data_IF_978447331135
#
_entry.id   IF_978447331135
#
_cell.length_a   1.000
_cell.length_b   1.000
_cell.length_c   1.000
_cell.angle_alpha   90.00
_cell.angle_beta   90.00
_cell.angle_gamma   90.00
#
_symmetry.space_group_name_H-M   'P 1'
#
loop_
_entity.id
_entity.type
_entity.pdbx_description
1 polymer ?
#
# COMPACT_ATOMS: atom_id res chain seq x y z
N UNK A 1 -11.94 7.56 28.50
CA UNK A 1 -12.26 8.93 28.25
C UNK A 1 -12.79 9.61 29.64
N UNK A 2 -11.56 10.65 29.64
CA UNK A 2 -11.65 11.84 30.35
C UNK A 2 -12.19 12.64 29.72
N UNK A 3 -12.82 13.53 30.32
CA UNK A 3 -13.73 14.68 29.93
C UNK A 3 -13.01 15.71 31.36
N UNK A 4 -12.73 16.90 30.97
CA UNK A 4 -12.74 18.12 31.64
C UNK A 4 -13.40 19.67 31.83
N UNK A 5 -14.43 19.97 32.25
CA UNK A 5 -15.64 21.14 31.65
C UNK A 5 -15.08 21.87 33.04
N UNK A 6 -14.27 23.06 32.09
CA UNK A 6 -13.96 24.40 32.51
C UNK A 6 -15.74 25.26 31.88
N UNK A 7 -16.15 25.89 33.19
CA UNK A 7 -16.96 27.21 33.03
C UNK A 7 -17.21 28.10 31.94
N UNK A 8 -17.62 27.53 30.49
CA UNK A 8 -17.10 28.57 29.23
C UNK A 8 -16.49 28.04 28.61
N UNK A 9 -15.52 27.13 28.38
CA UNK A 9 -14.98 26.28 27.64
C UNK A 9 -15.59 25.56 26.62
N UNK A 10 -14.92 25.22 25.87
CA UNK A 10 -15.35 24.34 25.22
C UNK A 10 -14.46 22.96 25.93
N UNK A 11 -15.25 21.83 26.00
CA UNK A 11 -15.14 20.08 26.64
C UNK A 11 -13.62 19.73 26.19
N UNK A 12 -12.70 19.86 27.27
CA UNK A 12 -11.69 18.81 26.94
C UNK A 12 -11.97 17.47 26.99
N UNK A 13 -11.50 17.08 25.49
CA UNK A 13 -12.04 15.65 26.19
C UNK A 13 -10.67 14.34 25.18
N UNK A 14 -10.19 13.48 25.93
CA UNK A 14 -8.90 12.85 25.75
C UNK A 14 -9.35 11.38 25.76
N UNK A 15 -8.62 10.64 25.15
CA UNK A 15 -8.92 8.98 24.80
C UNK A 15 -8.50 8.55 25.99
N UNK A 16 -8.46 7.61 27.02
CA UNK A 16 -7.79 6.94 27.66
C UNK A 16 -7.94 5.28 27.20
N UNK A 17 -6.55 5.01 27.03
CA UNK A 17 -6.74 3.26 26.50
C UNK A 17 -7.23 2.79 28.07
N UNK A 18 -7.70 1.44 28.14
CA UNK A 18 -8.10 0.91 29.24
C UNK A 18 -7.89 -0.86 28.93
N UNK A 19 -8.25 -0.81 27.45
CA UNK A 19 -7.59 -3.02 27.47
C UNK A 19 -6.49 -3.32 27.22
N UNK A 20 -6.27 -4.68 28.13
CA UNK A 20 -5.09 -4.86 27.95
C UNK A 20 -5.05 -6.13 26.92
N UNK A 21 -5.66 -5.94 26.05
CA UNK A 21 -5.85 -6.57 24.77
C UNK A 21 -6.26 -5.87 23.44
N UNK A 22 -5.24 -5.66 22.48
CA UNK A 22 -5.73 -4.69 21.04
C UNK A 22 -5.70 -5.69 20.22
N UNK A 23 -7.29 -5.54 19.63
CA UNK A 23 -7.61 -6.16 18.11
C UNK A 23 -6.94 -5.23 17.18
N UNK A 24 -5.91 -5.78 16.43
CA UNK A 24 -5.51 -5.49 15.15
C UNK A 24 -6.08 -5.88 13.37
N UNK A 25 -6.63 -5.32 12.58
CA UNK A 25 -6.36 -5.84 11.14
C UNK A 25 -5.04 -5.08 10.47
N UNK A 26 -4.08 -6.37 9.66
CA UNK A 26 -3.21 -5.96 9.17
C UNK A 26 -2.99 -6.17 7.81
N UNK A 27 -2.73 -5.58 6.75
CA UNK A 27 -3.26 -5.36 5.18
C UNK A 27 -1.86 -5.60 4.88
N UNK A 28 -1.85 -6.42 4.33
CA UNK A 28 -0.40 -7.16 3.61
C UNK A 28 -0.61 -6.92 2.07
N UNK A 29 0.12 -6.10 1.48
CA UNK A 29 0.10 -5.86 -0.33
C UNK A 29 1.57 -6.43 -0.54
N UNK A 30 0.77 -7.92 -1.23
CA UNK A 30 2.12 -8.80 -1.49
C UNK A 30 3.19 -8.42 -2.92
N UNK A 31 2.34 -7.05 -3.61
CA UNK A 31 2.98 -6.80 -4.35
C UNK A 31 4.38 -5.52 -3.94
N UNK A 32 4.55 -5.63 -2.54
CA UNK A 32 5.43 -4.80 -2.09
C UNK A 32 5.98 -5.39 -0.71
N UNK A 33 5.65 -6.11 -0.22
CA UNK A 33 5.58 -7.27 0.57
C UNK A 33 7.52 -8.02 0.03
N UNK A 34 8.27 -7.69 1.09
CA UNK A 34 9.54 -8.51 0.98
C UNK A 34 9.85 -9.29 1.91
N UNK A 35 11.05 -10.24 1.27
CA UNK A 35 11.76 -10.83 2.63
C UNK A 35 12.78 -9.65 2.98
N UNK A 36 13.48 -10.53 4.07
CA UNK A 36 14.87 -9.60 4.85
C UNK A 36 16.14 -9.54 3.42
N UNK A 37 15.90 -10.34 2.60
CA UNK A 37 16.84 -9.86 1.59
C UNK A 37 16.04 -9.31 0.50
N UNK A 38 15.21 -8.66 0.26
CA UNK A 38 14.86 -7.83 -0.48
C UNK A 38 13.99 -8.38 -1.88
N UNK A 39 13.77 -9.57 -1.18
CA UNK A 39 12.95 -10.71 -2.05
C UNK A 39 11.42 -10.38 -2.24
N UNK A 40 10.85 -10.72 -3.35
CA UNK A 40 9.54 -10.70 -3.24
C UNK A 40 9.00 -11.98 -2.28
N UNK A 41 7.49 -12.07 -1.77
CA UNK A 41 6.98 -13.58 -1.20
C UNK A 41 6.60 -14.13 -2.57
N UNK A 42 7.30 -15.52 -2.78
CA UNK A 42 6.98 -16.37 -3.70
C UNK A 42 6.41 -17.64 -3.25
N UNK A 43 6.61 -17.58 -1.33
CA UNK A 43 6.13 -19.40 -1.15
C UNK A 43 5.47 -19.08 0.64
N UNK A 44 5.06 -19.67 0.82
CA UNK A 44 4.24 -20.07 2.51
C UNK A 44 5.14 -19.67 3.26
N UNK A 45 6.38 -20.49 3.52
CA UNK A 45 7.82 -20.09 4.33
C UNK A 45 8.47 -18.55 4.21
N UNK A 46 8.05 -17.88 2.93
CA UNK A 46 8.22 -16.28 2.78
C UNK A 46 7.32 -15.36 3.72
N UNK A 47 6.22 -15.70 3.17
CA UNK A 47 4.72 -15.21 4.06
C UNK A 47 4.65 -15.28 5.56
N UNK A 48 5.31 -16.44 5.83
CA UNK A 48 5.83 -17.15 7.38
C UNK A 48 6.60 -16.29 7.84
N UNK A 49 7.58 -15.74 7.76
CA UNK A 49 8.68 -14.96 8.13
C UNK A 49 8.37 -13.71 8.00
N UNK A 50 7.72 -13.06 7.02
CA UNK A 50 7.47 -11.56 6.69
C UNK A 50 6.30 -11.26 7.90
N UNK A 51 5.19 -12.32 8.29
CA UNK A 51 4.47 -12.13 9.25
C UNK A 51 4.78 -12.05 10.39
N UNK A 52 6.02 -12.97 10.95
CA UNK A 52 6.55 -13.56 12.04
C UNK A 52 7.38 -11.69 12.67
N UNK A 53 8.45 -11.27 11.17
CA UNK A 53 8.43 -10.10 11.71
C UNK A 53 7.07 -8.99 12.14
N UNK A 54 6.52 -8.94 10.99
CA UNK A 54 5.49 -8.21 11.52
C UNK A 54 4.91 -8.22 12.90
N UNK A 55 4.93 -9.23 13.68
CA UNK A 55 4.55 -9.65 14.98
C UNK A 55 5.47 -9.04 15.62
N UNK A 56 6.89 -8.92 15.34
CA UNK A 56 7.83 -8.73 16.38
C UNK A 56 7.92 -7.19 16.30
N UNK A 57 7.37 -6.62 15.06
CA UNK A 57 7.44 -4.67 15.13
C UNK A 57 5.93 -4.72 15.69
N UNK A 58 4.89 -4.99 16.13
CA UNK A 58 3.57 -4.83 17.27
C UNK A 58 3.96 -5.03 18.46
N UNK A 59 5.10 -5.61 18.69
CA UNK A 59 5.58 -5.92 20.12
C UNK A 59 6.66 -5.22 20.76
N UNK A 60 6.94 -4.32 19.69
CA UNK A 60 7.69 -2.94 20.17
C UNK A 60 6.92 -1.86 20.00
N UNK A 61 5.93 -1.42 19.55
CA UNK A 61 4.83 -0.30 19.02
C UNK A 61 4.77 -0.13 20.07
N UNK A 62 4.96 1.69 20.21
CA UNK A 62 4.71 2.55 21.34
C UNK A 62 3.08 3.33 21.51
N UNK A 63 2.81 3.87 22.01
CA UNK A 63 1.48 4.28 22.24
C UNK A 63 0.80 5.05 21.09
N UNK A 64 1.78 5.91 20.80
CA UNK A 64 1.13 6.87 19.87
C UNK A 64 1.39 5.85 18.63
N UNK A 65 2.17 4.93 18.13
CA UNK A 65 1.64 3.92 16.68
C UNK A 65 0.36 3.27 17.01
N UNK A 66 0.02 3.19 18.10
CA UNK A 66 -1.32 2.27 18.31
C UNK A 66 -2.56 2.99 18.53
N UNK A 67 -2.00 4.38 18.49
CA UNK A 67 -3.51 5.12 18.64
C UNK A 67 -3.36 6.56 17.88
N UNK A 68 -2.76 6.22 16.96
CA UNK A 68 -2.65 7.45 15.85
C UNK A 68 -3.69 7.53 14.67
N UNK A 69 -4.00 6.64 15.05
CA UNK A 69 -5.60 6.10 13.99
C UNK A 69 -6.49 6.87 14.90
N UNK A 70 -6.50 7.00 15.67
CA UNK A 70 -7.69 7.78 16.45
C UNK A 70 -8.16 9.45 16.67
N UNK A 71 -9.49 9.96 16.25
CA UNK A 71 -9.72 11.20 15.64
C UNK A 71 -9.47 12.02 16.62
N UNK A 72 -8.71 11.59 17.67
CA UNK A 72 -8.92 12.90 19.05
C UNK A 72 -7.33 12.40 20.24
N UNK A 73 -7.50 13.43 20.69
CA UNK A 73 -6.09 13.68 21.19
C UNK A 73 -6.31 12.02 22.57
N UNK A 74 -5.19 11.85 22.94
CA UNK A 74 -4.58 10.39 23.30
C UNK A 74 -4.17 11.02 25.09
N UNK A 75 -5.12 10.72 26.01
CA UNK A 75 -3.92 10.92 26.92
C UNK A 75 -3.03 10.69 27.61
N UNK A 76 -2.03 11.04 28.29
CA UNK A 76 -1.11 10.48 28.64
C UNK A 76 -0.90 9.05 29.88
N UNK A 77 -0.54 8.11 29.50
CA UNK A 77 -0.50 7.38 30.36
C UNK A 77 0.74 6.43 30.46
N UNK A 78 0.55 5.61 31.46
CA UNK A 78 1.99 4.51 31.05
C UNK A 78 0.61 2.96 30.86
N UNK A 79 -0.21 3.04 30.04
CA UNK A 79 -0.74 2.63 29.56
C UNK A 79 -0.08 1.18 28.22
N UNK A 80 0.15 0.14 28.30
CA UNK A 80 0.78 -0.84 27.68
C UNK A 80 -0.23 -2.04 27.17
N UNK A 81 -0.54 -2.38 26.65
CA UNK A 81 -1.25 -3.58 25.81
C UNK A 81 -0.45 -5.07 26.39
N UNK A 82 -0.77 -5.81 26.96
CA UNK A 82 -0.55 -7.35 27.75
C UNK A 82 -0.43 -8.43 26.25
N UNK A 83 -1.46 -8.25 25.00
CA UNK A 83 -1.28 -8.52 23.91
C UNK A 83 -2.29 -8.26 22.92
N UNK A 84 -1.98 -8.70 21.33
CA UNK A 84 -2.47 -8.34 20.02
C UNK A 84 -3.26 -9.37 19.69
N UNK A 85 -4.46 -9.19 19.12
CA UNK A 85 -4.93 -10.41 18.78
C UNK A 85 -5.25 -9.87 17.21
N UNK A 86 -4.53 -10.46 16.09
CA UNK A 86 -4.83 -10.04 14.59
C UNK A 86 -4.87 -10.79 13.37
N UNK A 87 -5.85 -10.09 12.63
CA UNK A 87 -6.09 -10.12 11.41
C UNK A 87 -5.17 -10.34 10.48
N UNK A 88 -4.80 -11.03 9.54
CA UNK A 88 -4.40 -10.67 8.49
C UNK A 88 -4.49 -10.96 7.04
N UNK A 89 -5.18 -9.73 6.38
CA UNK A 89 -5.65 -10.05 5.30
C UNK A 89 -4.40 -10.08 3.93
N UNK A 90 -4.31 -10.93 3.12
CA UNK A 90 -3.38 -10.92 2.16
C UNK A 90 -4.18 -10.04 0.76
N UNK A 91 -3.47 -8.89 0.48
CA UNK A 91 -3.97 -8.18 -0.68
C UNK A 91 -2.92 -8.03 -1.42
N UNK A 92 -3.26 -7.35 -2.96
CA UNK A 92 -2.05 -7.12 -4.08
C UNK A 92 -1.96 -8.12 -4.87
N UNK A 93 -0.89 -8.16 -5.90
CA UNK A 93 -0.78 -8.78 -6.92
C UNK A 93 1.03 -9.29 -6.34
N UNK A 94 0.92 -10.94 -6.14
CA UNK A 94 2.50 -11.20 -6.09
C UNK A 94 2.18 -12.80 -6.64
N UNK A 95 3.67 -13.61 -6.62
CA UNK A 95 4.06 -14.94 -6.94
C UNK A 95 3.25 -15.68 -5.84
N UNK A 96 3.03 -15.44 -4.31
CA UNK A 96 2.58 -16.07 -3.36
C UNK A 96 1.25 -16.30 -3.42
N UNK A 97 0.62 -15.82 -4.51
CA UNK A 97 -1.08 -15.96 -4.23
C UNK A 97 -1.68 -17.48 -5.26
N UNK A 98 -0.45 -17.92 -6.05
CA UNK A 98 -0.34 -19.26 -6.65
C UNK A 98 -0.48 -20.13 -5.69
N UNK A 99 0.57 -20.08 -4.41
CA UNK A 99 0.28 -20.66 -3.62
C UNK A 99 -0.93 -20.71 -2.63
N UNK A 100 -1.70 -19.78 -2.18
CA UNK A 100 -2.75 -19.24 -1.48
C UNK A 100 -4.32 -19.92 -1.93
N UNK A 101 -4.63 -20.55 -0.70
CA UNK A 101 -5.87 -21.38 -0.86
C UNK A 101 -6.38 -21.24 0.23
N UNK A 102 -7.78 -21.50 0.63
CA UNK A 102 -8.40 -21.89 1.99
C UNK A 102 -7.49 -22.78 3.10
N UNK A 103 -7.27 -24.16 2.15
CA UNK A 103 -6.01 -24.67 3.41
C UNK A 103 -4.82 -24.07 3.46
N UNK A 104 -4.00 -23.59 2.56
CA UNK A 104 -2.89 -22.46 3.10
C UNK A 104 -3.21 -21.74 3.64
N UNK A 105 -4.22 -20.93 3.46
CA UNK A 105 -4.57 -19.49 4.73
C UNK A 105 -4.63 -20.30 5.99
N UNK A 106 -5.14 -21.54 6.49
CA UNK A 106 -5.45 -22.00 7.35
C UNK A 106 -3.95 -22.61 8.28
N UNK A 107 -3.14 -23.48 7.27
CA UNK A 107 -2.31 -23.28 7.27
C UNK A 107 -0.76 -22.86 8.11
N UNK A 108 -1.22 -21.72 7.58
CA UNK A 108 -0.62 -20.01 7.60
C UNK A 108 -0.63 -20.01 9.17
N UNK A 109 -2.48 -19.73 9.10
CA UNK A 109 -2.43 -18.99 10.46
C UNK A 109 -2.37 -20.53 11.94
N UNK A 110 -2.32 -21.33 11.45
CA UNK A 110 -1.92 -22.47 12.40
C UNK A 110 -0.36 -22.50 12.68
N UNK A 111 0.77 -22.02 12.15
CA UNK A 111 1.60 -22.03 12.07
C UNK A 111 2.18 -20.53 12.95
N UNK A 112 1.38 -19.70 12.55
CA UNK A 112 1.81 -18.34 13.36
C UNK A 112 1.28 -18.50 14.79
N UNK A 113 -0.08 -19.31 14.74
CA UNK A 113 -0.57 -19.34 16.53
C UNK A 113 0.42 -19.59 17.18
N UNK A 114 1.32 -21.44 16.72
CA UNK A 114 2.39 -21.82 17.24
C UNK A 114 3.34 -21.42 17.94
N UNK A 115 3.57 -19.88 17.04
CA UNK A 115 4.72 -19.21 17.19
C UNK A 115 4.48 -18.65 18.35
N UNK A 116 3.25 -17.53 17.97
CA UNK A 116 2.73 -17.02 18.97
C UNK A 116 3.11 -16.87 20.50
N UNK A 117 3.50 -18.00 20.69
CA UNK A 117 3.25 -18.57 22.15
C UNK A 117 4.81 -18.12 23.57
N UNK A 118 5.62 -16.94 22.67
CA UNK A 118 6.36 -16.67 23.60
C UNK A 118 6.75 -15.33 23.04
N UNK A 119 6.63 -14.24 24.20
CA UNK A 119 6.95 -13.42 24.39
C UNK A 119 6.24 -12.23 24.85
N UNK A 120 6.14 -10.78 25.43
CA UNK A 120 5.65 -9.51 25.96
C UNK A 120 5.62 -8.73 25.42
N UNK A 121 4.53 -7.82 24.95
CA UNK A 121 3.42 -8.28 24.62
C UNK A 121 2.41 -9.49 23.43
N UNK A 122 1.87 -10.25 23.95
CA UNK A 122 1.91 -11.81 23.15
C UNK A 122 1.09 -11.11 21.85
N UNK A 123 1.37 -11.91 20.80
CA UNK A 123 0.35 -11.27 19.22
C UNK A 123 -0.18 -12.52 18.65
N UNK A 124 -1.29 -13.22 18.62
CA UNK A 124 -2.05 -14.04 18.33
C UNK A 124 -2.43 -13.88 17.05
N UNK A 125 -2.68 -15.04 16.37
CA UNK A 125 -3.53 -14.92 15.11
C UNK A 125 -4.80 -15.28 15.10
N UNK A 126 -5.73 -14.41 14.58
CA UNK A 126 -7.04 -15.07 14.42
C UNK A 126 -7.34 -16.22 13.25
N UNK A 127 -7.04 -14.40 12.19
CA UNK A 127 -7.20 -15.77 10.91
C UNK A 127 -5.93 -15.06 9.65
N UNK A 128 -6.04 -15.94 9.07
CA UNK A 128 -5.42 -15.00 7.51
C UNK A 128 -6.38 -15.26 6.49
N UNK A 129 -6.55 -14.48 5.71
CA UNK A 129 -7.47 -14.02 4.84
C UNK A 129 -7.40 -13.27 3.21
N UNK A 130 -7.19 -14.70 2.38
CA UNK A 130 -6.34 -14.23 0.98
C UNK A 130 -7.74 -13.37 0.22
N UNK A 131 -7.21 -12.48 -0.19
CA UNK A 131 -7.66 -11.27 -1.42
C UNK A 131 -6.64 -11.00 -2.60
N UNK A 132 -5.48 -11.86 -2.13
CA UNK A 132 -4.87 -10.93 -3.40
C UNK A 132 -4.96 -11.86 -5.02
N UNK A 133 -3.93 -11.20 -5.94
CA UNK A 133 -4.54 -12.29 -7.22
C UNK A 133 -2.78 -12.28 -7.52
N UNK A 134 -2.86 -12.91 -9.05
CA UNK A 134 -1.94 -13.38 -9.51
C UNK A 134 -1.44 -11.53 -9.87
N UNK A 135 -0.08 -11.93 -10.33
CA UNK A 135 1.30 -11.33 -11.25
C UNK A 135 0.18 -10.57 -12.67
N UNK A 136 -0.08 -9.91 -12.84
CA UNK A 136 0.22 -9.40 -14.04
C UNK A 136 0.50 -9.98 -15.41
N UNK A 137 -0.08 -10.55 -16.33
CA UNK A 137 0.60 -10.71 -17.65
C UNK A 137 1.64 -9.54 -17.85
N UNK A 138 2.29 -10.00 -18.76
CA UNK A 138 3.11 -8.60 -19.49
C UNK A 138 2.19 -8.50 -20.30
N UNK A 139 2.69 -6.63 -20.82
CA UNK A 139 1.84 -5.95 -21.60
C UNK A 139 0.99 -6.55 -23.11
N UNK A 140 1.96 -6.87 -23.67
CA UNK A 140 1.97 -7.60 -25.05
C UNK A 140 0.46 -8.51 -24.74
N UNK A 141 0.86 -9.53 -23.75
CA UNK A 141 -0.50 -10.53 -23.36
C UNK A 141 -1.76 -9.31 -22.89
N UNK A 142 -1.61 -8.53 -22.38
CA UNK A 142 -2.90 -7.62 -21.55
C UNK A 142 -3.11 -7.10 -22.84
N UNK A 143 -2.92 -6.12 -23.92
CA UNK A 143 -2.74 -6.01 -25.26
C UNK A 143 -3.56 -6.91 -26.09
N UNK A 144 -3.29 -8.09 -26.51
CA UNK A 144 -4.30 -8.88 -27.04
C UNK A 144 -5.10 -9.90 -26.61
N UNK A 145 -5.40 -9.77 -24.85
CA UNK A 145 -6.39 -10.30 -24.63
C UNK A 145 -7.66 -9.42 -24.24
N UNK A 146 -7.22 -8.08 -23.70
CA UNK A 146 -8.41 -7.22 -23.06
C UNK A 146 -8.35 -5.51 -24.43
N UNK A 147 -9.64 -5.97 -24.87
CA UNK A 147 -9.67 -4.83 -26.00
C UNK A 147 -9.82 -2.99 -24.94
N UNK A 148 -10.02 -3.24 -24.11
CA UNK A 148 -10.18 -1.89 -23.10
C UNK A 148 -8.70 -1.33 -22.96
N UNK A 149 -7.91 -2.19 -22.91
CA UNK A 149 -6.42 -2.07 -22.60
C UNK A 149 -5.75 -1.94 -23.97
N UNK A 150 -5.75 -2.68 -24.76
CA UNK A 150 -5.12 -2.41 -26.33
C UNK A 150 -5.82 -1.05 -26.77
N UNK A 151 -7.14 -0.58 -26.61
CA UNK A 151 -7.58 0.67 -27.02
C UNK A 151 -6.79 2.11 -26.27
N UNK A 152 -6.52 1.90 -24.99
CA UNK A 152 -5.66 2.79 -24.16
C UNK A 152 -4.43 3.09 -24.47
N UNK A 153 -3.67 1.49 -24.83
CA UNK A 153 -2.23 1.35 -25.41
C UNK A 153 -1.95 2.10 -26.83
N UNK A 154 -3.70 2.46 -27.56
CA UNK A 154 -3.59 2.93 -28.73
C UNK A 154 -3.91 4.54 -28.88
N UNK A 155 -4.67 5.02 -27.83
CA UNK A 155 -4.38 6.18 -27.52
C UNK A 155 -3.60 6.36 -26.66
N UNK A 156 -2.57 6.27 -26.12
CA UNK A 156 -1.05 6.58 -25.49
C UNK A 156 -0.38 6.98 -26.74
N UNK A 157 -0.07 5.73 -27.97
CA UNK A 157 0.21 6.00 -29.30
C UNK A 157 0.17 6.93 -29.65
N UNK A 158 -1.21 7.51 -29.86
CA UNK A 158 -1.88 8.57 -30.77
C UNK A 158 -1.17 9.87 -30.08
N UNK A 159 -1.54 10.07 -28.86
CA UNK A 159 -0.92 11.21 -27.71
C UNK A 159 0.80 11.60 -28.43
N UNK A 160 1.22 10.71 -28.51
CA UNK A 160 2.69 10.64 -28.66
C UNK A 160 3.09 11.21 -30.38
N UNK A 161 2.32 10.37 -30.92
CA UNK A 161 2.16 11.20 -32.22
C UNK A 161 1.89 12.29 -32.57
N UNK A 162 1.51 12.81 -31.97
CA UNK A 162 0.03 13.97 -32.31
C UNK A 162 0.78 15.11 -31.55
N UNK A 163 1.44 16.11 -32.08
CA UNK A 163 2.21 17.58 -31.65
C UNK A 163 0.91 18.10 -30.79
N UNK A 164 -0.13 18.09 -31.58
CA UNK A 164 -1.23 19.33 -30.95
C UNK A 164 -1.90 18.76 -29.52
N UNK A 165 -1.96 17.49 -29.17
CA UNK A 165 -2.33 17.05 -28.10
C UNK A 165 -0.95 16.62 -27.30
N UNK A 166 0.42 16.97 -27.48
CA UNK A 166 1.34 16.98 -26.81
C UNK A 166 1.75 18.33 -26.21
N UNK A 167 1.32 19.55 -27.35
CA UNK A 167 1.27 20.91 -26.79
C UNK A 167 0.05 21.27 -25.99
N UNK A 168 -1.07 20.61 -25.87
CA UNK A 168 -2.25 20.62 -24.99
C UNK A 168 -1.82 20.03 -23.98
N UNK A 169 -1.18 18.82 -23.39
CA UNK A 169 -0.33 18.14 -22.02
C UNK A 169 0.39 19.52 -21.85
N UNK A 170 1.65 20.10 -22.51
CA UNK A 170 2.70 20.76 -21.92
C UNK A 170 1.90 22.33 -21.24
N UNK A 171 0.73 22.39 -21.52
CA UNK A 171 0.09 23.64 -21.24
C UNK A 171 -0.65 23.63 -19.75
N UNK A 172 -1.08 22.15 -19.87
CA UNK A 172 -1.72 21.20 -18.19
C UNK A 172 -0.81 21.00 -17.50
N UNK A 173 0.87 20.73 -18.12
CA UNK A 173 1.52 20.26 -16.76
C UNK A 173 1.54 21.90 -15.73
N UNK A 174 1.24 22.04 -14.64
CA UNK A 174 0.68 23.65 -13.73
C UNK A 174 1.91 23.72 -13.02
N UNK A 175 2.18 24.76 -12.79
CA UNK A 175 3.37 25.86 -12.12
C UNK A 175 4.52 24.74 -11.75
N UNK A 176 4.20 23.55 -11.36
CA UNK A 176 5.95 23.33 -10.57
C UNK A 176 6.73 22.95 -11.77
N UNK A 177 6.12 22.55 -13.56
CA UNK A 177 7.22 22.04 -14.70
C UNK A 177 7.64 23.48 -15.03
N UNK A 178 8.64 23.03 -15.66
CA UNK A 178 9.09 24.17 -16.48
C UNK A 178 9.62 23.50 -17.46
N UNK A 179 8.96 23.62 -18.59
CA UNK A 179 9.46 23.02 -20.04
C UNK A 179 10.72 23.71 -20.97
N UNK A 180 11.61 22.51 -21.24
CA UNK A 180 13.20 23.16 -21.57
C UNK A 180 12.95 22.60 -23.21
N UNK A 181 14.00 22.93 -24.24
CA UNK A 181 14.44 22.75 -25.13
C UNK A 181 15.83 22.25 -24.83
N UNK A 182 16.55 21.48 -25.73
CA UNK A 182 17.51 21.14 -25.29
C UNK A 182 18.88 22.03 -25.55
N UNK A 183 18.37 23.20 -26.15
CA UNK A 183 19.09 24.50 -26.24
C UNK A 183 19.53 25.39 -24.91
N UNK A 184 18.74 25.26 -23.65
CA UNK A 184 18.35 25.86 -22.36
C UNK A 184 19.20 25.25 -21.42
N UNK A 185 20.50 25.74 -21.49
CA UNK A 185 21.70 24.76 -20.03
C UNK A 185 21.79 26.01 -19.36
N UNK A 186 20.92 27.02 -18.89
CA UNK A 186 21.53 27.90 -17.90
C UNK A 186 20.07 28.17 -16.94
N UNK A 187 19.93 28.45 -16.14
CA UNK A 187 18.87 28.82 -15.55
C UNK A 187 17.68 27.68 -15.22
N UNK A 188 17.31 26.52 -14.63
CA UNK A 188 16.57 25.67 -13.49
C UNK A 188 16.82 26.60 -12.07
N UNK A 189 15.42 27.32 -11.77
CA UNK A 189 14.92 27.56 -10.71
C UNK A 189 15.17 25.79 -9.96
N UNK A 190 16.08 26.32 -8.20
CA UNK A 190 16.10 25.23 -7.76
C UNK A 190 14.17 24.55 -7.04
N UNK A 191 13.54 25.22 -7.30
CA UNK A 191 11.57 25.07 -7.20
C UNK A 191 11.22 24.65 -8.18
N UNK A 192 11.66 24.27 -9.27
CA UNK A 192 10.96 23.36 -10.41
C UNK A 192 11.79 22.77 -11.00
N UNK A 193 10.77 21.88 -11.56
CA UNK A 193 11.15 20.39 -12.31
C UNK A 193 11.29 20.43 -13.62
N UNK A 194 12.45 20.46 -14.16
CA UNK A 194 12.58 20.29 -15.85
C UNK A 194 11.62 19.40 -17.05
N UNK A 195 11.25 19.78 -17.34
CA UNK A 195 9.99 18.57 -18.38
C UNK A 195 10.42 19.22 -19.96
N UNK A 196 10.66 17.86 -20.65
CA UNK A 196 11.34 17.57 -21.95
C UNK A 196 10.88 16.97 -22.51
N UNK A 197 11.24 16.42 -23.74
CA UNK A 197 9.97 15.20 -24.48
C UNK A 197 10.28 13.97 -23.65
N UNK A 198 11.15 13.47 -23.90
CA UNK A 198 11.63 12.43 -23.10
C UNK A 198 10.53 11.95 -21.46
N UNK A 199 10.99 13.44 -20.44
CA UNK A 199 10.22 13.18 -19.58
C UNK A 199 8.69 13.21 -19.80
N UNK A 200 8.34 13.79 -20.46
CA UNK A 200 7.08 13.61 -21.10
C UNK A 200 6.76 12.22 -21.39
N UNK A 201 7.13 11.79 -22.18
CA UNK A 201 7.08 10.43 -22.36
C UNK A 201 7.47 9.65 -21.52
N UNK A 202 8.31 9.58 -20.58
CA UNK A 202 8.14 8.62 -19.33
C UNK A 202 6.59 8.88 -18.52
N UNK A 203 6.40 9.87 -18.00
CA UNK A 203 5.09 10.50 -17.50
C UNK A 203 4.11 9.71 -18.14
N UNK A 204 3.44 9.80 -19.52
CA UNK A 204 2.90 9.19 -20.43
C UNK A 204 2.84 7.43 -20.21
N UNK A 205 4.39 7.19 -20.21
CA UNK A 205 4.28 5.52 -19.84
C UNK A 205 3.66 5.26 -18.45
N UNK A 206 4.27 5.73 -17.22
CA UNK A 206 3.91 5.95 -15.70
C UNK A 206 2.43 5.89 -16.02
N UNK A 207 1.88 6.88 -16.47
CA UNK A 207 0.43 7.01 -16.39
C UNK A 207 -0.88 5.50 -17.10
N UNK A 208 -0.05 5.03 -18.27
CA UNK A 208 -0.23 3.63 -19.26
C UNK A 208 -0.44 2.94 -17.99
N UNK A 209 0.48 2.36 -17.37
CA UNK A 209 1.32 1.21 -16.57
C UNK A 209 -0.03 1.27 -15.23
N UNK A 210 0.05 2.44 -14.63
CA UNK A 210 -1.00 2.64 -13.39
C UNK A 210 -2.40 2.75 -13.75
N UNK A 211 -2.59 2.96 -15.15
CA UNK A 211 -4.22 2.80 -15.44
C UNK A 211 -4.14 1.13 -16.01
N UNK A 212 -3.58 0.18 -16.62
CA UNK A 212 -3.58 -0.79 -16.49
C UNK A 212 -3.92 -1.53 -15.87
N UNK A 213 -2.96 -1.20 -14.45
CA UNK A 213 -2.85 -1.66 -13.26
C UNK A 213 -4.39 -1.70 -12.25
N UNK A 214 -4.43 -0.64 -12.59
CA UNK A 214 -6.48 -0.04 -11.86
C UNK A 214 -7.38 -1.14 -12.78
N UNK A 215 -7.39 -0.91 -14.24
CA UNK A 215 -8.58 -1.74 -14.80
C UNK A 215 -7.90 -2.96 -14.90
N UNK A 216 -7.11 -3.89 -14.84
CA UNK A 216 -7.32 -5.24 -14.42
C UNK A 216 -7.00 -5.02 -12.85
N UNK A 217 -7.18 -4.78 -11.84
CA UNK A 217 -7.69 -4.79 -10.83
C UNK A 217 -9.13 -4.90 -10.26
N UNK A 218 -9.89 -3.79 -11.22
CA UNK A 218 -11.35 -4.28 -10.80
C UNK A 218 -11.71 -4.90 -11.84
N UNK A 219 -11.71 -5.54 -12.98
CA UNK A 219 -12.16 -6.57 -13.47
C UNK A 219 -12.27 -7.80 -12.66
N UNK A 220 -10.82 -8.25 -11.84
CA UNK A 220 -11.08 -9.50 -11.09
C UNK A 220 -11.56 -9.09 -9.55
N UNK A 221 -11.98 -8.04 -9.11
CA UNK A 221 -12.88 -7.55 -7.90
C UNK A 221 -14.52 -7.86 -8.58
N UNK A 222 -14.59 -7.47 -9.72
CA UNK A 222 -16.20 -8.09 -10.40
C UNK A 222 -16.59 -9.32 -10.81
N UNK A 223 -15.50 -9.96 -10.58
CA UNK A 223 -15.86 -11.82 -11.06
C UNK A 223 -16.14 -12.69 -9.53
#
# INVERSE_FOLDING_TARGET
MLVDVDAGGDPDIEFVPTSPIVWQEIVVDLGTANTDDDAPLRNLADAEGYLEERMLDLRVADQDSLTDALPMPVAETDWMPEGFVCRWTLTGRGELSKALNEEATDVLANQLRDRSSSGSPFVWTESVRDYSAPPLPDLETLVESDEIISELVELSNEIRGDDAARAELRAKTGDVWKWRTDEEHEDVSEERIALDDKRLDDLIDRAVTRSIDELATRRDNAN
#
